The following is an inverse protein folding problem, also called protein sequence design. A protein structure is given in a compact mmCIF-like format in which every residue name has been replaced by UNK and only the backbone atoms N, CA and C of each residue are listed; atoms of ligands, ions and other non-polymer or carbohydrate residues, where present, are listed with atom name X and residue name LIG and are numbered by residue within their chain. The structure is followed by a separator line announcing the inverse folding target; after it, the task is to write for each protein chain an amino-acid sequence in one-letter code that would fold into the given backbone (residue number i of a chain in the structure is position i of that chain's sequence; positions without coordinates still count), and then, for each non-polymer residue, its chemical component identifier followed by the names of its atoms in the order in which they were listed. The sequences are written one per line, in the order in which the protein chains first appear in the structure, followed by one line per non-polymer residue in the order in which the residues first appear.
data_IF_650501787068
#
_entry.id   IF_650501787068
#
_cell.length_a   1.000
_cell.length_b   1.000
_cell.length_c   1.000
_cell.angle_alpha   90.00
_cell.angle_beta   90.00
_cell.angle_gamma   90.00
#
_symmetry.space_group_name_H-M   'P 1'
#
loop_
_entity.id
_entity.type
_entity.pdbx_description
1 polymer ?
#
# COMPACT_ATOMS: atom_id res chain seq x y z
N UNK A 1 26.37 23.81 61.86
CA UNK A 1 25.61 23.47 61.30
C UNK A 1 25.68 21.99 60.90
N UNK A 2 25.21 21.10 61.30
CA UNK A 2 23.47 20.36 61.11
C UNK A 2 23.21 20.44 59.84
N UNK A 3 22.80 19.37 59.74
CA UNK A 3 22.06 17.88 59.83
C UNK A 3 22.62 17.21 58.35
N UNK A 4 22.80 15.77 58.93
CA UNK A 4 22.53 14.59 58.13
C UNK A 4 21.13 14.28 56.85
N UNK A 5 21.90 13.49 56.01
CA UNK A 5 20.96 11.90 55.14
C UNK A 5 22.01 11.02 55.44
N UNK A 6 22.46 9.87 56.33
CA UNK A 6 21.31 8.68 56.06
C UNK A 6 20.67 7.57 55.80
N UNK A 7 21.79 6.72 55.40
CA UNK A 7 21.18 5.66 54.54
C UNK A 7 19.98 4.98 54.88
N UNK A 8 19.29 4.01 53.91
CA UNK A 8 18.29 3.07 53.83
C UNK A 8 18.36 2.30 52.71
N UNK A 9 19.10 1.01 53.16
CA UNK A 9 18.97 0.11 52.47
C UNK A 9 16.83 -0.66 52.87
N UNK A 10 16.06 -1.16 52.09
CA UNK A 10 16.01 -2.75 52.03
C UNK A 10 15.22 -2.93 50.87
N UNK A 11 15.08 -4.34 50.52
CA UNK A 11 14.36 -4.56 49.17
C UNK A 11 13.45 -5.43 49.33
N UNK A 12 12.30 -5.90 48.45
CA UNK A 12 11.63 -7.17 48.09
C UNK A 12 10.08 -7.35 48.63
N UNK A 13 9.22 -7.56 47.74
CA UNK A 13 7.88 -7.95 48.16
C UNK A 13 7.54 -8.60 46.60
N UNK A 14 7.24 -9.71 46.37
CA UNK A 14 6.79 -10.68 45.40
C UNK A 14 5.68 -11.13 45.82
N UNK A 15 4.26 -10.55 45.31
CA UNK A 15 2.85 -10.94 45.04
C UNK A 15 2.19 -10.46 44.09
N UNK A 16 1.49 -11.28 43.36
CA UNK A 16 0.73 -12.54 42.92
C UNK A 16 -0.67 -12.27 42.67
N UNK A 17 -0.89 -12.70 41.39
CA UNK A 17 -2.59 -13.31 41.48
C UNK A 17 -3.45 -12.58 40.48
N UNK A 18 -4.36 -13.02 39.20
CA UNK A 18 -5.33 -12.97 38.64
C UNK A 18 -6.10 -11.72 38.66
N UNK A 19 -6.32 -11.52 37.04
CA UNK A 19 -7.88 -11.85 36.64
C UNK A 19 -8.04 -11.83 35.18
N UNK A 20 -9.24 -12.80 35.31
CA UNK A 20 -9.47 -13.86 34.79
C UNK A 20 -9.96 -13.64 33.13
N UNK A 21 -10.23 -14.14 32.32
CA UNK A 21 -10.87 -14.63 30.86
C UNK A 21 -12.55 -14.55 31.33
N UNK A 22 -13.17 -13.35 31.45
CA UNK A 22 -14.50 -13.55 31.63
C UNK A 22 -15.11 -12.05 30.94
N UNK A 23 -15.35 -12.26 29.49
CA UNK A 23 -15.74 -11.20 29.22
C UNK A 23 -17.06 -12.34 28.15
N UNK A 24 -18.60 -12.73 29.07
CA UNK A 24 -19.81 -12.75 28.53
C UNK A 24 -20.39 -11.34 27.80
N UNK A 25 -20.35 -10.91 26.88
CA UNK A 25 -20.98 -9.51 26.70
C UNK A 25 -22.39 -10.36 25.56
N UNK A 26 -23.45 -10.29 27.06
CA UNK A 26 -24.86 -9.86 26.25
C UNK A 26 -24.89 -9.33 24.71
N UNK A 27 -25.64 -9.92 24.22
CA UNK A 27 -26.31 -9.53 22.88
C UNK A 27 -27.50 -8.89 23.30
N UNK A 28 -27.43 -7.69 22.94
CA UNK A 28 -28.35 -6.53 22.87
C UNK A 28 -28.99 -6.48 21.50
N UNK A 29 -29.88 -7.22 20.73
CA UNK A 29 -30.53 -6.51 19.94
C UNK A 29 -30.86 -5.47 19.74
N UNK A 30 -30.18 -4.37 19.27
CA UNK A 30 -30.51 -3.25 18.45
C UNK A 30 -31.16 -3.33 17.01
N UNK A 31 -32.62 -3.55 17.43
CA UNK A 31 -33.05 -2.77 16.12
C UNK A 31 -32.83 -1.40 15.41
N UNK A 32 -31.50 -1.07 14.61
CA UNK A 32 -31.22 -0.24 14.06
C UNK A 32 -31.63 -0.12 12.52
N UNK A 33 -31.97 0.95 12.28
CA UNK A 33 -32.33 1.15 10.89
C UNK A 33 -31.41 0.15 10.08
N UNK A 34 -31.27 -0.01 8.46
CA UNK A 34 -30.29 -0.66 7.81
C UNK A 34 -29.70 -0.01 7.78
N UNK A 35 -28.23 0.17 8.56
CA UNK A 35 -27.34 0.96 8.36
C UNK A 35 -26.26 0.44 6.71
N UNK A 36 -26.32 1.41 6.07
CA UNK A 36 -25.61 1.23 4.69
C UNK A 36 -24.32 -0.27 5.06
N UNK A 37 -24.04 -0.79 3.76
CA UNK A 37 -23.01 -1.93 3.93
C UNK A 37 -21.58 -1.19 3.79
N UNK A 38 -20.91 -1.75 4.49
CA UNK A 38 -19.75 -1.29 3.57
C UNK A 38 -19.23 -0.73 2.11
N UNK A 39 -19.94 -1.29 1.73
CA UNK A 39 -19.09 -0.88 0.21
C UNK A 39 -20.73 0.32 -0.25
N UNK A 40 -21.37 0.67 -0.09
CA UNK A 40 -21.99 1.48 -0.19
C UNK A 40 -21.89 2.86 0.89
N UNK A 41 -21.19 2.86 1.70
CA UNK A 41 -20.76 3.61 2.67
C UNK A 41 -18.77 3.99 1.72
N UNK A 42 -18.24 3.15 1.48
CA UNK A 42 -17.21 4.07 0.54
C UNK A 42 -17.80 4.69 -0.53
N UNK A 43 -19.01 3.55 -1.10
CA UNK A 43 -19.38 4.89 -2.77
C UNK A 43 -19.75 5.94 -2.46
N UNK A 44 -20.20 6.42 -1.43
CA UNK A 44 -20.87 7.76 -1.10
C UNK A 44 -19.70 8.54 -0.83
N UNK A 45 -18.80 8.36 0.38
CA UNK A 45 -17.55 8.45 0.36
C UNK A 45 -16.64 9.32 -1.04
N UNK A 46 -16.79 8.05 -2.45
CA UNK A 46 -16.33 8.28 -3.42
C UNK A 46 -17.26 9.70 -4.15
N UNK A 47 -18.44 9.29 -4.68
CA UNK A 47 -19.14 10.09 -4.66
C UNK A 47 -19.49 11.72 -3.71
N UNK A 48 -18.93 11.95 -2.51
CA UNK A 48 -18.52 12.86 -2.18
C UNK A 48 -17.00 13.70 -2.22
N UNK A 49 -16.28 13.19 -2.85
CA UNK A 49 -15.04 13.20 -2.94
C UNK A 49 -14.28 13.32 -1.73
N UNK A 50 -14.37 12.55 -0.69
CA UNK A 50 -13.58 12.35 0.03
C UNK A 50 -12.76 10.95 -0.25
N UNK A 51 -13.24 10.27 -0.61
CA UNK A 51 -12.22 9.36 -1.50
C UNK A 51 -12.24 9.01 -2.74
N UNK A 52 -10.75 8.55 -3.42
CA UNK A 52 -11.04 8.52 -4.87
C UNK A 52 -11.65 7.41 -5.59
N UNK A 53 -12.51 7.68 -6.69
CA UNK A 53 -13.58 6.91 -7.14
C UNK A 53 -12.31 6.04 -8.17
N UNK A 54 -12.42 4.50 -7.51
CA UNK A 54 -11.38 3.85 -8.12
C UNK A 54 -12.60 2.90 -8.69
N UNK A 55 -11.96 2.12 -9.96
CA UNK A 55 -12.34 0.84 -10.35
C UNK A 55 -12.59 -0.27 -9.27
N UNK A 56 -13.99 -1.06 -9.16
CA UNK A 56 -13.94 -2.20 -8.44
C UNK A 56 -14.41 -3.28 -9.31
N UNK A 57 -14.30 -3.54 -9.78
CA UNK A 57 -14.82 -4.30 -11.11
C UNK A 57 -13.90 -6.18 -10.78
N UNK A 58 -13.97 -6.81 -11.22
CA UNK A 58 -13.69 -8.28 -11.15
C UNK A 58 -12.93 -8.54 -12.15
N UNK A 59 -12.47 -7.54 -13.24
CA UNK A 59 -11.58 -7.75 -14.21
C UNK A 59 -10.28 -7.03 -13.76
N UNK A 60 -9.26 -8.18 -13.66
CA UNK A 60 -8.12 -7.69 -12.74
C UNK A 60 -7.40 -6.23 -14.02
N UNK A 61 -7.42 -6.47 -15.17
CA UNK A 61 -6.59 -5.79 -16.22
C UNK A 61 -7.72 -4.16 -15.55
N UNK A 62 -9.16 -4.02 -16.05
CA UNK A 62 -10.07 -3.15 -15.94
C UNK A 62 -9.54 -1.99 -17.08
N UNK A 63 -10.32 -1.09 -16.95
CA UNK A 63 -10.09 -0.03 -18.39
C UNK A 63 -8.83 1.03 -18.46
N UNK A 64 -8.45 0.71 -19.13
CA UNK A 64 -7.14 1.08 -19.88
C UNK A 64 -7.10 1.91 -21.21
N UNK A 65 -8.22 2.73 -21.52
CA UNK A 65 -8.49 3.75 -22.25
C UNK A 65 -7.07 3.86 -23.75
N UNK A 66 -6.37 4.48 -23.29
CA UNK A 66 -4.82 5.16 -23.58
C UNK A 66 -3.82 3.75 -24.07
N UNK A 67 -4.28 2.75 -23.64
CA UNK A 67 -3.20 1.77 -23.62
C UNK A 67 -1.96 2.14 -23.24
N UNK A 68 -2.06 2.66 -22.22
CA UNK A 68 -0.48 3.47 -21.37
C UNK A 68 -0.32 2.57 -20.40
N UNK A 69 -0.91 1.26 -19.91
CA UNK A 69 -0.44 0.35 -19.11
C UNK A 69 -0.85 0.65 -17.85
N UNK A 70 -1.72 1.31 -17.84
CA UNK A 70 -2.36 2.12 -16.67
C UNK A 70 -4.04 1.88 -16.78
N UNK A 71 -4.79 1.71 -15.18
CA UNK A 71 -5.83 1.84 -15.60
C UNK A 71 -5.98 3.15 -15.14
N UNK A 72 -7.73 3.37 -16.07
CA UNK A 72 -8.01 4.69 -15.76
C UNK A 72 -8.10 5.81 -15.16
N UNK A 73 -8.63 5.12 -13.67
CA UNK A 73 -9.25 5.72 -12.29
C UNK A 73 -7.56 5.85 -11.35
N UNK A 74 -6.85 4.95 -11.99
CA UNK A 74 -5.27 5.07 -11.29
C UNK A 74 -4.42 5.88 -12.01
N UNK A 75 -4.27 6.81 -13.43
CA UNK A 75 -4.17 7.84 -13.79
C UNK A 75 -4.76 9.03 -13.62
N UNK A 76 -6.42 9.01 -13.18
CA UNK A 76 -6.92 10.07 -12.77
C UNK A 76 -6.57 10.58 -11.04
N UNK A 77 -5.93 9.25 -10.42
CA UNK A 77 -5.62 9.49 -8.59
C UNK A 77 -4.50 10.32 -8.91
N UNK A 78 -3.19 9.69 -10.05
CA UNK A 78 -2.03 10.29 -10.06
C UNK A 78 -2.15 11.55 -10.17
N UNK A 79 -2.81 11.96 -10.93
CA UNK A 79 -3.13 13.53 -12.07
C UNK A 79 -3.87 14.39 -10.78
N UNK A 80 -4.74 14.05 -9.89
CA UNK A 80 -4.86 14.26 -8.96
C UNK A 80 -4.30 14.88 -7.67
N UNK A 81 -2.91 14.04 -7.66
CA UNK A 81 -2.09 14.34 -6.59
C UNK A 81 -1.45 15.84 -6.77
N UNK A 82 -1.34 16.38 -5.68
CA UNK A 82 -0.81 17.93 -5.47
C UNK A 82 1.42 17.90 -5.54
N UNK A 83 1.46 17.11 -6.51
CA UNK A 83 3.08 17.07 -6.85
C UNK A 83 3.50 17.22 -7.88
N UNK A 84 4.51 17.69 -8.38
CA UNK A 84 5.24 18.05 -9.73
C UNK A 84 4.52 17.03 -10.92
N UNK A 85 4.86 18.01 -12.25
CA UNK A 85 4.98 16.35 -13.32
C UNK A 85 5.83 15.44 -13.32
N UNK A 86 7.07 15.91 -12.92
CA UNK A 86 8.21 14.98 -12.94
C UNK A 86 7.73 14.09 -12.05
N UNK A 87 7.19 14.16 -10.81
CA UNK A 87 6.97 13.34 -9.59
C UNK A 87 5.64 12.61 -10.10
N UNK A 88 4.69 13.24 -11.20
CA UNK A 88 3.23 12.44 -11.79
C UNK A 88 3.86 11.41 -12.53
N UNK A 89 5.28 11.62 -13.79
CA UNK A 89 5.64 10.74 -14.63
C UNK A 89 6.27 9.79 -13.97
N UNK A 90 6.98 9.76 -12.78
CA UNK A 90 7.60 8.57 -12.17
C UNK A 90 6.39 7.84 -11.43
N UNK A 91 5.59 8.67 -11.16
CA UNK A 91 4.20 7.61 -10.27
C UNK A 91 3.66 6.47 -11.36
N UNK A 92 3.01 7.40 -12.71
CA UNK A 92 2.72 6.84 -14.03
C UNK A 92 4.26 5.32 -14.35
N UNK A 93 5.09 5.71 -14.17
CA UNK A 93 6.47 4.17 -14.19
C UNK A 93 5.86 3.41 -13.54
N UNK A 94 5.68 3.75 -12.50
CA UNK A 94 5.48 2.78 -11.03
C UNK A 94 4.34 2.15 -11.20
N UNK A 95 3.50 3.00 -11.55
CA UNK A 95 1.98 2.59 -12.04
C UNK A 95 1.54 1.21 -12.62
N UNK A 96 2.76 1.77 -13.84
CA UNK A 96 3.06 0.64 -15.04
C UNK A 96 3.78 -0.44 -14.36
N UNK A 97 4.36 -0.22 -13.73
CA UNK A 97 4.87 -1.87 -13.16
C UNK A 97 4.13 -2.44 -12.38
N UNK A 98 3.60 -1.95 -11.73
CA UNK A 98 2.35 -2.68 -10.45
C UNK A 98 1.37 -3.44 -11.41
N UNK A 99 0.74 -2.70 -12.50
CA UNK A 99 -0.09 -3.32 -13.13
C UNK A 99 0.58 -4.45 -13.81
N UNK A 100 1.73 -4.71 -14.32
CA UNK A 100 2.13 -5.45 -15.02
C UNK A 100 2.41 -6.72 -14.03
N UNK A 101 2.32 -6.05 -13.15
CA UNK A 101 2.80 -7.41 -11.98
C UNK A 101 1.03 -8.24 -11.61
N UNK A 102 0.05 -7.39 -11.43
CA UNK A 102 -0.94 -8.01 -11.82
C UNK A 102 -1.70 -8.77 -12.98
N UNK A 103 -0.35 -8.50 -14.33
CA UNK A 103 -0.65 -9.21 -15.55
C UNK A 103 0.26 -10.08 -16.03
N UNK A 104 0.97 -10.65 -15.14
CA UNK A 104 2.17 -11.04 -15.42
C UNK A 104 1.83 -12.36 -15.78
N UNK A 105 2.30 -13.46 -16.46
CA UNK A 105 2.23 -14.69 -16.46
C UNK A 105 3.30 -15.12 -15.55
N UNK A 106 2.78 -16.28 -14.51
CA UNK A 106 3.24 -16.11 -13.67
C UNK A 106 4.69 -17.56 -13.63
N UNK A 107 4.16 -18.00 -14.51
CA UNK A 107 5.34 -19.53 -15.37
C UNK A 107 6.40 -18.57 -16.31
N UNK A 108 6.37 -17.36 -16.68
CA UNK A 108 7.35 -16.83 -17.23
C UNK A 108 8.37 -16.27 -16.62
N UNK A 109 9.62 -17.14 -16.05
CA UNK A 109 10.21 -16.51 -15.38
C UNK A 109 11.86 -15.67 -15.61
N UNK A 110 11.54 -15.42 -17.20
CA UNK A 110 12.39 -14.65 -18.05
C UNK A 110 12.15 -13.24 -17.47
N UNK A 111 10.57 -13.29 -18.04
CA UNK A 111 9.18 -12.22 -17.72
C UNK A 111 9.30 -11.62 -16.72
N UNK A 112 9.03 -12.17 -15.56
CA UNK A 112 9.23 -12.01 -14.34
C UNK A 112 10.32 -11.26 -13.63
N UNK A 113 11.77 -11.78 -13.74
CA UNK A 113 12.74 -11.00 -13.79
C UNK A 113 12.70 -9.47 -14.71
N UNK A 114 12.90 -9.69 -16.18
CA UNK A 114 12.41 -8.17 -16.34
C UNK A 114 11.75 -7.45 -16.12
N UNK A 115 10.62 -8.10 -15.51
CA UNK A 115 9.48 -7.21 -14.50
C UNK A 115 10.00 -6.63 -13.32
N UNK A 116 11.14 -7.49 -12.34
CA UNK A 116 11.78 -7.15 -11.06
C UNK A 116 12.92 -5.91 -11.82
N UNK A 117 13.93 -6.00 -12.57
CA UNK A 117 14.58 -5.22 -12.58
C UNK A 117 13.60 -3.91 -13.03
N UNK A 118 12.42 -3.42 -13.73
CA UNK A 118 11.76 -2.26 -14.20
C UNK A 118 11.33 -2.23 -12.86
N UNK A 119 10.78 -3.15 -11.97
CA UNK A 119 10.20 -2.47 -10.79
C UNK A 119 11.52 -2.11 -9.86
N UNK A 120 12.44 -2.66 -9.49
CA UNK A 120 13.91 -1.92 -9.29
C UNK A 120 13.51 -0.51 -10.15
N UNK A 121 14.06 0.00 -11.32
CA UNK A 121 14.20 1.33 -11.65
C UNK A 121 13.28 2.09 -11.51
N UNK A 122 11.75 2.07 -11.40
CA UNK A 122 10.88 2.64 -10.96
C UNK A 122 10.90 3.14 -9.32
N UNK A 123 11.59 2.13 -8.37
CA UNK A 123 11.72 2.24 -6.87
C UNK A 123 12.67 3.42 -7.00
N UNK A 124 13.97 3.02 -7.66
CA UNK A 124 15.52 4.41 -7.77
C UNK A 124 14.45 5.61 -8.39
N UNK A 125 13.94 5.84 -9.28
CA UNK A 125 13.19 6.74 -10.62
C UNK A 125 12.60 7.76 -9.46
N UNK A 126 11.45 6.89 -8.43
CA UNK A 126 10.39 8.12 -7.98
C UNK A 126 11.06 8.16 -6.56
N UNK A 127 12.05 7.00 -5.93
CA UNK A 127 13.40 7.62 -5.45
C UNK A 127 14.09 9.37 -5.40
N UNK A 128 14.35 9.37 -6.66
CA UNK A 128 15.26 9.90 -6.82
C UNK A 128 14.54 11.91 -6.90
N UNK A 129 13.24 11.65 -7.83
CA UNK A 129 12.40 12.57 -8.10
C UNK A 129 11.47 13.40 -6.98
N UNK A 130 11.73 12.64 -5.30
CA UNK A 130 11.12 12.81 -4.39
C UNK A 130 12.50 13.65 -3.32
N UNK A 131 13.42 13.36 -3.71
CA UNK A 131 14.75 14.23 -3.32
C UNK A 131 14.35 15.28 -2.52
N UNK A 132 14.89 16.15 -1.52
CA UNK A 132 15.47 15.47 -0.50
C UNK A 132 14.11 14.63 0.56
N UNK A 133 13.84 15.00 -0.44
CA UNK A 133 11.98 13.58 0.74
C UNK A 133 11.69 12.40 0.16
N UNK A 134 12.74 11.60 0.22
CA UNK A 134 12.59 10.29 -0.31
C UNK A 134 11.25 9.62 -0.06
N UNK A 135 10.74 9.69 1.17
CA UNK A 135 9.93 9.01 2.53
C UNK A 135 8.58 9.06 1.54
N UNK A 136 8.08 10.45 1.13
CA UNK A 136 7.26 10.53 0.22
C UNK A 136 6.65 9.81 -1.03
N UNK A 137 7.74 9.64 -1.78
CA UNK A 137 7.93 8.53 -2.92
C UNK A 137 7.79 7.28 -2.44
N UNK A 138 8.58 7.15 -1.31
CA UNK A 138 7.66 5.78 -0.75
C UNK A 138 6.47 5.43 -0.32
N UNK A 139 5.76 6.37 0.45
CA UNK A 139 4.31 6.66 0.76
C UNK A 139 3.71 6.95 -0.37
N UNK A 140 4.10 7.26 -1.92
CA UNK A 140 3.36 7.37 -2.85
C UNK A 140 3.02 5.71 -2.80
N UNK A 141 4.05 5.07 -3.48
CA UNK A 141 4.17 3.62 -3.89
C UNK A 141 3.89 2.76 -3.13
N UNK A 142 3.29 2.97 -1.67
CA UNK A 142 2.88 2.51 -1.28
C UNK A 142 1.51 2.29 -1.37
N UNK A 143 0.92 3.42 -1.75
CA UNK A 143 -0.28 3.70 -2.15
C UNK A 143 -0.48 3.23 -3.22
N UNK A 144 0.10 3.29 -4.49
CA UNK A 144 -0.54 3.51 -5.68
C UNK A 144 -0.67 1.70 -5.59
N UNK A 145 0.29 0.56 -4.52
CA UNK A 145 0.35 -0.54 -4.81
C UNK A 145 -0.89 -1.31 -3.93
N UNK A 146 -1.50 -0.25 -2.87
CA UNK A 146 -3.03 -0.68 -1.88
C UNK A 146 -4.18 0.03 -3.08
N UNK A 147 -4.31 0.86 -3.94
CA UNK A 147 -5.24 0.98 -4.53
C UNK A 147 -4.68 0.23 -6.03
N UNK A 148 -3.85 -0.29 -6.74
CA UNK A 148 -4.16 -1.08 -7.33
C UNK A 148 -4.53 -2.32 -7.21
N UNK A 149 -4.29 -2.91 -5.87
CA UNK A 149 -4.87 -4.03 -5.23
C UNK A 149 -6.26 -4.02 -4.98
N UNK A 150 -6.70 -3.28 -5.34
CA UNK A 150 -8.11 -2.93 -4.69
C UNK A 150 -9.98 -3.70 -4.57
N UNK A 151 -9.18 -4.82 -4.99
CA UNK A 151 -10.47 -5.89 -5.12
C UNK A 151 -9.69 -7.14 -4.96
N UNK A 152 -10.77 -8.18 -5.27
CA UNK A 152 -10.38 -9.53 -4.11
C UNK A 152 -9.73 -10.13 -5.16
N UNK A 153 -9.92 -9.81 -6.33
CA UNK A 153 -9.55 -11.16 -7.62
C UNK A 153 -7.97 -10.54 -7.66
N UNK A 154 -7.62 -9.26 -7.92
CA UNK A 154 -6.38 -8.22 -7.96
C UNK A 154 -5.60 -8.77 -7.19
N UNK A 155 -5.97 -8.29 -5.53
CA UNK A 155 -5.21 -8.90 -4.20
C UNK A 155 -4.88 -10.29 -4.11
N UNK A 156 -5.89 -11.02 -4.52
CA UNK A 156 -5.34 -12.47 -4.82
C UNK A 156 -3.86 -12.89 -6.16
N UNK A 157 -4.13 -11.95 -7.08
CA UNK A 157 -3.21 -12.27 -8.09
C UNK A 157 -1.80 -11.57 -7.74
N UNK A 158 -2.41 -10.23 -7.03
CA UNK A 158 -1.18 -9.39 -6.30
C UNK A 158 -0.14 -10.73 -5.36
N UNK A 159 -0.62 -11.40 -4.84
CA UNK A 159 -0.05 -12.51 -3.62
C UNK A 159 0.39 -13.54 -4.46
N UNK A 160 0.04 -13.88 -5.26
CA UNK A 160 0.27 -15.15 -6.60
C UNK A 160 1.61 -14.56 -7.04
N UNK A 161 1.42 -13.51 -7.83
CA UNK A 161 2.77 -12.58 -8.27
C UNK A 161 4.43 -12.70 -6.92
N UNK A 162 3.61 -12.37 -5.81
CA UNK A 162 5.23 -12.36 -4.81
C UNK A 162 5.14 -13.57 -4.48
N UNK A 163 4.55 -14.62 -4.27
CA UNK A 163 4.97 -16.05 -4.10
C UNK A 163 5.69 -16.47 -5.34
N UNK A 164 5.48 -16.02 -6.65
CA UNK A 164 5.65 -16.75 -7.60
C UNK A 164 7.59 -16.25 -7.89
N UNK A 165 7.54 -14.70 -7.60
CA UNK A 165 9.51 -13.85 -7.32
C UNK A 165 10.05 -14.45 -5.72
N UNK A 166 8.96 -15.27 -5.19
CA UNK A 166 9.77 -15.26 -3.50
C UNK A 166 10.88 -15.53 -3.83
N UNK A 167 12.45 -15.19 -3.06
CA UNK A 167 13.43 -15.92 -3.20
C UNK A 167 14.54 -15.37 -4.32
N UNK A 168 13.67 -14.33 -5.43
CA UNK A 168 14.80 -13.96 -6.58
C UNK A 168 15.61 -13.14 -5.71
N UNK A 169 16.58 -12.48 -6.69
CA UNK A 169 17.63 -11.63 -6.65
C UNK A 169 17.96 -10.74 -7.51
N UNK A 170 18.01 -9.71 -7.44
CA UNK A 170 18.02 -8.14 -8.20
C UNK A 170 19.24 -7.21 -8.19
N UNK A 171 19.90 -6.40 -8.72
CA UNK A 171 20.42 -5.43 -8.24
C UNK A 171 19.53 -4.03 -8.43
N UNK A 172 20.24 -3.24 -7.59
CA UNK A 172 19.35 -1.57 -7.75
C UNK A 172 20.09 -0.88 -8.96
N UNK A 173 19.46 -0.50 -9.43
CA UNK A 173 20.09 0.31 -11.30
C UNK A 173 20.79 1.62 -10.50
N UNK A 174 22.03 1.81 -11.38
CA UNK A 174 22.76 3.10 -11.30
C UNK A 174 22.23 4.13 -12.21
N UNK A 175 22.24 5.59 -11.49
CA UNK A 175 22.03 6.67 -12.97
C UNK A 175 20.45 6.76 -13.33
N UNK A 176 20.09 7.61 -13.99
CA UNK A 176 18.74 7.94 -13.95
C UNK A 176 18.08 6.70 -14.52
N UNK A 177 16.80 6.07 -13.69
CA UNK A 177 16.69 4.78 -14.23
C UNK A 177 14.67 5.30 -14.86
N UNK A 178 14.15 7.04 -14.42
CA UNK A 178 13.11 7.85 -14.90
C UNK A 178 12.74 7.63 -16.60
N UNK A 179 11.87 6.91 -16.81
CA UNK A 179 11.48 7.07 -18.40
C UNK A 179 11.11 8.38 -19.02
N UNK A 180 11.39 8.90 -20.39
CA UNK A 180 11.00 9.70 -20.76
C UNK A 180 9.68 10.09 -20.61
#
# INVERSE_FOLDING_TARGET
MRRHSLTALFPLALAGWLSACGGGGTSSGNTGTPSATLAEQIKALEESSQLPKLDRSSDIRGPDADNNGIRDDIDAWIAAQPISDVQKKAAQQMARVQQAKLLADLNDKEALQALGERSAAGIVCLGDVFMPERQKGRDLRSQLEAIMANTKERARQYIAYNRAVSGSSGRLPEGNTCEP
#
